data_IF_882649971104
#
_entry.id   IF_882649971104
#
_cell.length_a   1.000
_cell.length_b   1.000
_cell.length_c   1.000
_cell.angle_alpha   90.00
_cell.angle_beta   90.00
_cell.angle_gamma   90.00
#
_symmetry.space_group_name_H-M   'P 1'
#
loop_
_entity.id
_entity.type
_entity.pdbx_description
1 polymer ?
#
# COMPACT_ATOMS: atom_id res chain seq x y z
N UNK A 1 24.04 15.06 13.12
CA UNK A 1 23.11 15.79 13.21
C UNK A 1 22.27 14.07 13.49
N UNK A 2 21.30 14.39 14.61
CA UNK A 2 20.74 13.63 15.14
C UNK A 2 19.29 14.09 14.39
N UNK A 3 19.20 12.84 13.58
CA UNK A 3 17.79 13.66 12.44
C UNK A 3 16.32 13.16 13.89
N UNK A 4 16.02 13.93 13.84
CA UNK A 4 14.40 13.98 15.03
C UNK A 4 13.54 12.94 13.88
N UNK A 5 13.55 11.27 14.38
CA UNK A 5 12.51 10.77 13.84
C UNK A 5 11.12 11.34 13.84
N UNK A 6 10.54 10.98 13.08
CA UNK A 6 9.05 11.32 12.51
C UNK A 6 8.11 10.86 13.81
N UNK A 7 7.56 11.58 14.36
CA UNK A 7 6.32 11.14 14.80
C UNK A 7 5.14 10.87 14.16
N UNK A 8 4.19 9.79 14.38
CA UNK A 8 2.75 9.45 14.31
C UNK A 8 2.14 9.62 14.86
N UNK A 9 0.89 10.28 14.56
CA UNK A 9 0.34 10.52 13.15
C UNK A 9 0.85 11.73 12.97
N UNK A 10 1.30 11.16 11.11
CA UNK A 10 1.80 12.40 10.59
C UNK A 10 0.35 13.53 9.43
N UNK A 11 0.12 14.38 9.78
CA UNK A 11 -0.55 14.89 8.48
C UNK A 11 -0.13 15.02 7.90
N UNK A 12 -1.03 14.85 6.58
CA UNK A 12 -0.55 15.38 4.94
C UNK A 12 -1.51 16.15 4.23
N UNK A 13 -1.76 17.26 3.94
CA UNK A 13 -2.23 18.38 3.59
C UNK A 13 -2.03 18.25 1.47
N UNK A 14 -3.15 18.05 0.73
CA UNK A 14 -3.14 18.01 -0.48
C UNK A 14 -3.83 19.53 -1.00
N UNK A 15 -3.85 19.97 -1.76
CA UNK A 15 -4.86 21.37 -2.00
C UNK A 15 -6.20 20.94 -1.55
N UNK A 16 -6.56 19.40 -1.83
CA UNK A 16 -8.40 19.39 -1.85
C UNK A 16 -8.51 18.45 -0.31
N UNK A 17 -7.85 17.96 -0.02
CA UNK A 17 -8.26 16.93 1.62
C UNK A 17 -6.90 16.87 2.46
N UNK A 18 -7.37 16.49 3.78
CA UNK A 18 -5.81 16.56 4.48
C UNK A 18 -5.68 14.52 5.24
N UNK A 19 -5.02 14.32 5.01
CA UNK A 19 -4.46 12.57 5.23
C UNK A 19 -4.00 12.59 7.17
N UNK A 20 -4.24 12.06 7.31
CA UNK A 20 -3.91 11.37 8.91
C UNK A 20 -2.54 10.15 8.35
N UNK A 21 -1.75 10.11 8.22
CA UNK A 21 -0.53 9.16 7.94
C UNK A 21 -0.38 8.06 9.29
N UNK A 22 -0.63 6.80 9.62
CA UNK A 22 -0.35 6.63 10.56
C UNK A 22 0.77 5.27 10.56
N UNK A 23 1.75 4.87 11.26
CA UNK A 23 2.21 3.48 11.09
C UNK A 23 2.20 3.06 12.24
N UNK A 24 1.77 1.55 11.49
CA UNK A 24 1.41 0.57 11.90
C UNK A 24 1.67 -0.96 11.77
N UNK A 25 1.39 -1.92 12.28
CA UNK A 25 1.89 -3.45 11.97
C UNK A 25 2.00 -3.90 10.59
N UNK A 26 2.57 -4.08 9.81
CA UNK A 26 2.52 -5.29 9.02
C UNK A 26 1.22 -6.16 9.25
N UNK A 27 0.95 -6.74 9.90
CA UNK A 27 -0.13 -7.42 10.59
C UNK A 27 -1.71 -6.76 10.10
N UNK A 28 -1.70 -5.31 10.47
CA UNK A 28 -2.61 -4.97 10.61
C UNK A 28 -3.87 -5.09 9.58
N UNK A 29 -5.21 -5.86 10.31
CA UNK A 29 -6.37 -6.15 9.05
C UNK A 29 -7.01 -5.01 8.09
N UNK A 30 -7.08 -4.07 8.53
CA UNK A 30 -6.93 -2.96 7.13
C UNK A 30 -5.86 -2.67 6.24
N UNK A 31 -4.85 -2.78 6.51
CA UNK A 31 -3.68 -2.70 6.14
C UNK A 31 -3.45 -4.19 5.05
N UNK A 32 -3.73 -5.06 5.62
CA UNK A 32 -4.02 -6.53 5.09
C UNK A 32 -5.21 -6.61 3.98
N UNK A 33 -6.11 -5.54 3.99
CA UNK A 33 -7.25 -5.82 2.55
C UNK A 33 -7.06 -4.88 1.94
N UNK A 34 -6.34 -3.59 2.17
CA UNK A 34 -5.72 -2.76 1.49
C UNK A 34 -4.61 -3.32 0.12
N UNK A 35 -3.90 -4.18 0.80
CA UNK A 35 -2.98 -5.17 -0.37
C UNK A 35 -3.60 -6.11 -1.06
N UNK A 36 -4.67 -6.80 -0.68
CA UNK A 36 -5.76 -7.66 -1.52
C UNK A 36 -6.49 -6.54 -2.34
N UNK A 37 -6.89 -5.93 -2.03
CA UNK A 37 -7.66 -5.10 -3.04
C UNK A 37 -6.86 -4.19 -4.25
N UNK A 38 -5.23 -3.66 -3.57
CA UNK A 38 -4.67 -3.52 -4.92
C UNK A 38 -3.87 -4.51 -5.56
N UNK A 39 -3.95 -5.91 -5.33
CA UNK A 39 -3.71 -7.25 -5.93
C UNK A 39 -5.03 -7.22 -7.35
N UNK A 40 -6.20 -7.14 -6.77
CA UNK A 40 -6.98 -6.79 -7.63
C UNK A 40 -7.02 -5.86 -8.85
N UNK A 41 -6.76 -4.90 -8.30
CA UNK A 41 -6.75 -3.55 -9.15
C UNK A 41 -6.00 -3.88 -10.19
N UNK A 42 -4.34 -3.93 -9.60
CA UNK A 42 -3.64 -4.17 -10.83
C UNK A 42 -3.60 -5.64 -11.65
N UNK A 43 -4.34 -6.68 -11.17
CA UNK A 43 -4.68 -8.16 -11.82
C UNK A 43 -5.78 -7.45 -13.21
N UNK A 44 -7.38 -6.41 -12.40
CA UNK A 44 -7.83 -6.28 -13.51
C UNK A 44 -7.17 -5.39 -14.78
N UNK A 45 -6.60 -4.12 -14.00
CA UNK A 45 -6.06 -3.21 -15.11
C UNK A 45 -4.83 -3.80 -16.26
N UNK A 46 -3.60 -4.85 -15.57
CA UNK A 46 -2.29 -5.65 -16.27
C UNK A 46 -3.23 -6.96 -17.04
N UNK A 47 -4.19 -7.54 -16.33
CA UNK A 47 -4.98 -8.47 -17.31
C UNK A 47 -3.96 -10.09 -16.61
N UNK A 48 -4.75 -10.94 -15.83
CA UNK A 48 -4.95 -12.26 -16.40
C UNK A 48 -6.00 -12.72 -17.11
N UNK A 49 -5.75 -13.31 -18.62
CA UNK A 49 -7.43 -13.64 -19.14
C UNK A 49 -7.48 -15.21 -18.50
N UNK A 50 -8.29 -15.99 -18.35
CA UNK A 50 -8.04 -17.36 -18.03
C UNK A 50 -7.86 -17.94 -19.39
N UNK A 51 -6.85 -18.80 -19.23
CA UNK A 51 -6.80 -19.77 -20.08
C UNK A 51 -5.13 -19.25 -20.72
N UNK A 52 -4.17 -20.34 -20.77
CA UNK A 52 -2.57 -19.83 -21.21
C UNK A 52 -1.85 -18.99 -20.31
N UNK A 53 -2.16 -18.75 -19.40
CA UNK A 53 -0.44 -18.68 -18.46
C UNK A 53 -0.42 -19.01 -17.10
N UNK A 54 -1.56 -20.00 -16.54
CA UNK A 54 -2.37 -19.83 -15.04
C UNK A 54 -0.77 -20.76 -14.55
N UNK A 55 0.48 -20.41 -14.58
CA UNK A 55 1.52 -20.92 -13.68
C UNK A 55 2.30 -20.26 -13.94
N UNK A 56 2.62 -18.90 -14.82
CA UNK A 56 3.72 -18.00 -15.10
C UNK A 56 3.48 -16.64 -14.50
N UNK A 57 2.47 -16.69 -14.32
CA UNK A 57 1.81 -15.11 -14.28
C UNK A 57 1.50 -14.69 -13.05
N UNK A 58 0.63 -15.67 -12.43
CA UNK A 58 0.43 -15.63 -11.09
C UNK A 58 2.18 -15.64 -9.85
N UNK A 59 2.60 -16.38 -10.72
CA UNK A 59 4.04 -16.24 -10.17
C UNK A 59 4.55 -14.96 -10.29
N UNK A 60 4.48 -13.99 -11.33
CA UNK A 60 5.06 -12.83 -11.57
C UNK A 60 4.13 -11.37 -10.60
N UNK A 61 3.31 -11.59 -10.40
CA UNK A 61 1.98 -11.15 -9.37
C UNK A 61 2.09 -10.92 -8.00
N UNK A 62 3.06 -12.31 -7.69
CA UNK A 62 3.06 -12.42 -6.52
C UNK A 62 4.67 -11.74 -6.44
N UNK A 63 5.58 -12.45 -7.76
CA UNK A 63 7.01 -11.94 -8.05
C UNK A 63 6.84 -11.02 -9.17
N UNK A 64 7.38 -9.71 -8.16
CA UNK A 64 8.20 -8.94 -8.46
C UNK A 64 9.02 -9.73 -8.28
N UNK A 65 10.49 -9.80 -9.23
CA UNK A 65 11.41 -10.99 -9.18
C UNK A 65 12.30 -10.71 -7.74
N UNK A 66 11.55 -11.82 -6.77
CA UNK A 66 12.42 -12.33 -5.58
C UNK A 66 11.24 -12.84 -4.63
N UNK A 67 11.31 -12.81 -3.78
CA UNK A 67 10.38 -13.73 -2.86
C UNK A 67 9.53 -12.17 -2.16
N UNK A 68 8.44 -12.30 -1.98
CA UNK A 68 6.85 -11.60 -1.49
C UNK A 68 7.49 -10.78 -0.22
N UNK A 69 7.43 -9.51 0.26
CA UNK A 69 7.37 -9.47 1.50
C UNK A 69 7.12 -10.06 2.68
N UNK A 70 7.36 -9.88 4.14
CA UNK A 70 6.94 -10.56 4.93
C UNK A 70 7.51 -9.53 6.35
N UNK A 71 6.44 -9.86 7.60
CA UNK A 71 6.58 -8.99 8.33
C UNK A 71 8.06 -8.86 8.99
N UNK A 72 9.01 -9.62 8.51
CA UNK A 72 10.16 -9.85 9.30
C UNK A 72 11.36 -8.81 7.97
N UNK A 73 10.50 -8.69 7.15
CA UNK A 73 11.56 -7.77 6.20
C UNK A 73 10.84 -6.08 5.95
N UNK A 74 9.81 -6.23 6.83
CA UNK A 74 9.06 -4.85 6.45
C UNK A 74 9.92 -3.92 7.63
N UNK A 75 10.08 -2.68 7.72
CA UNK A 75 10.60 -2.02 8.46
C UNK A 75 9.89 -1.05 8.52
N UNK A 76 9.05 -1.04 7.86
CA UNK A 76 7.62 0.51 8.12
C UNK A 76 7.10 0.14 7.19
N UNK A 77 5.65 0.08 7.71
CA UNK A 77 4.46 0.11 7.31
C UNK A 77 3.03 1.25 7.36
N UNK A 78 2.79 2.33 6.40
CA UNK A 78 2.15 3.07 7.14
C UNK A 78 0.19 3.13 5.99
N UNK A 79 -0.16 3.51 7.02
CA UNK A 79 -1.88 3.34 6.47
C UNK A 79 -2.19 4.78 6.39
N UNK A 80 -2.89 5.27 5.42
CA UNK A 80 -3.36 6.95 5.24
C UNK A 80 -4.60 6.98 5.21
N UNK A 81 -5.46 7.48 6.41
CA UNK A 81 -6.94 7.71 6.50
C UNK A 81 -7.18 9.44 6.23
N UNK A 82 -8.13 9.54 5.40
CA UNK A 82 -9.06 10.93 5.47
C UNK A 82 -9.04 11.75 6.45
N UNK A 83 -8.95 12.83 6.95
CA UNK A 83 -9.07 13.52 8.04
C UNK A 83 -10.39 12.96 9.29
N UNK A 84 -11.23 13.32 8.28
CA UNK A 84 -12.65 12.81 8.93
C UNK A 84 -12.75 11.34 8.96
N UNK A 85 -12.13 10.30 8.80
CA UNK A 85 -12.21 8.62 8.55
C UNK A 85 -11.93 7.83 9.64
N UNK A 86 -12.21 6.91 9.73
CA UNK A 86 -11.04 5.88 10.23
C UNK A 86 -10.92 4.72 9.49
N UNK A 87 -11.55 4.77 8.38
CA UNK A 87 -11.28 3.87 7.60
C UNK A 87 -9.74 4.17 6.37
N UNK A 88 -9.03 3.40 6.32
CA UNK A 88 -7.81 4.16 5.56
C UNK A 88 -8.29 3.66 3.71
N UNK A 89 -7.57 4.74 3.48
CA UNK A 89 -7.68 4.63 1.72
C UNK A 89 -6.43 4.45 0.91
N UNK A 90 -5.36 4.26 2.01
CA UNK A 90 -4.71 3.71 1.04
C UNK A 90 -3.34 3.41 2.38
N UNK A 91 -2.25 2.36 1.65
CA UNK A 91 -1.01 1.40 2.54
C UNK A 91 0.17 1.84 1.91
N UNK A 92 1.06 2.18 2.41
CA UNK A 92 2.60 1.88 1.90
C UNK A 92 3.71 1.46 2.64
N UNK A 93 4.79 0.59 2.45
CA UNK A 93 5.55 0.36 2.81
C UNK A 93 7.11 0.18 2.22
N UNK A 94 8.26 0.10 3.68
CA UNK A 94 9.42 0.32 3.01
C UNK A 94 9.80 -1.69 3.74
N UNK A 95 10.62 -1.95 2.57
CA UNK A 95 11.28 -3.40 3.51
C UNK A 95 12.79 -3.03 3.22
N UNK A 96 13.26 -3.72 4.00
CA UNK A 96 15.12 -4.00 3.89
C UNK A 96 15.32 -4.91 3.38
N UNK A 97 16.15 -4.57 2.15
CA UNK A 97 16.96 -5.74 1.19
C UNK A 97 18.26 -5.77 1.94
N UNK A 98 18.85 -6.61 1.86
CA UNK A 98 20.87 -6.80 2.04
C UNK A 98 21.63 -5.19 1.60
N UNK A 99 22.91 -5.77 1.95
CA UNK A 99 23.44 -4.47 1.99
C UNK A 99 22.99 -3.16 2.03
N UNK A 100 22.13 -2.76 3.14
CA UNK A 100 21.97 -1.76 3.03
C UNK A 100 20.81 -1.16 2.29
N UNK A 101 20.25 -1.68 1.34
CA UNK A 101 19.41 -1.26 0.22
C UNK A 101 17.91 -1.40 1.08
N UNK A 102 17.38 -0.71 0.35
CA UNK A 102 15.61 -0.64 0.65
C UNK A 102 14.55 -0.35 -0.14
N UNK A 103 13.94 -1.47 -0.42
CA UNK A 103 13.04 -1.23 -1.56
C UNK A 103 11.39 -0.52 -0.89
N UNK A 104 11.07 0.61 -1.51
CA UNK A 104 9.53 1.44 -1.43
C UNK A 104 8.75 0.56 -2.38
N UNK A 105 7.74 -0.25 -2.16
CA UNK A 105 6.90 -1.37 -2.52
C UNK A 105 5.96 0.45 -3.73
N UNK A 106 5.77 -0.06 -4.98
CA UNK A 106 4.88 1.34 -5.01
C UNK A 106 3.32 0.62 -5.28
N UNK A 107 2.68 1.72 -4.36
CA UNK A 107 1.35 1.69 -4.23
C UNK A 107 0.89 2.26 -4.81
N UNK A 108 0.31 1.84 -5.96
CA UNK A 108 -0.41 2.45 -7.16
C UNK A 108 -1.88 2.15 -6.76
N UNK A 109 -2.20 3.18 -5.55
CA UNK A 109 -3.94 3.35 -5.47
C UNK A 109 -4.04 4.59 -5.83
N UNK A 110 -3.84 4.63 -7.66
CA UNK A 110 -4.15 5.72 -8.04
C UNK A 110 -5.80 5.57 -8.66
N UNK A 111 -6.83 5.33 -7.39
CA UNK A 111 -8.16 5.62 -7.53
C UNK A 111 -8.61 5.97 -6.72
N UNK A 112 -8.04 7.28 -6.17
CA UNK A 112 -9.28 8.26 -5.63
C UNK A 112 -10.44 8.52 -6.48
N UNK A 113 -10.99 7.93 -6.72
CA UNK A 113 -12.19 7.96 -7.34
C UNK A 113 -13.47 8.29 -5.71
N UNK A 114 -13.13 9.58 -6.05
CA UNK A 114 -14.20 10.10 -4.87
C UNK A 114 -15.54 9.52 -4.99
N UNK A 115 -15.97 8.78 -4.38
CA UNK A 115 -17.29 8.36 -4.54
C UNK A 115 -17.67 9.42 -3.41
N UNK A 116 -18.03 10.90 -3.97
CA UNK A 116 -18.96 11.60 -3.62
C UNK A 116 -19.97 10.77 -4.54
N UNK A 117 -20.98 10.08 -3.14
CA UNK A 117 -21.97 9.77 -3.38
C UNK A 117 -22.67 11.10 -3.28
N UNK A 118 -23.35 11.73 -4.25
CA UNK A 118 -24.10 12.52 -4.34
C UNK A 118 -25.48 12.28 -3.71
N UNK A 119 -25.33 12.91 -2.21
CA UNK A 119 -26.51 12.66 -1.52
C UNK A 119 -27.30 13.83 -2.04
N UNK A 120 -28.03 13.98 -2.23
CA UNK A 120 -29.20 14.66 -3.05
C UNK A 120 -28.99 15.00 -4.33
#
# INVERSE_FOLDING_TARGET
MKHDSPSFPLPISTPTTTFRVEHVSWADPAGAKLRDEQVVEISERFGTSPGKELNLLLSHFHNAPGVPPSADDIVLFLLAYPENSDEPVACGAIRHLDDGFMEASPQSTLNIQTHTKNIY
#
